data_IF_369768545323
#
_entry.id   IF_369768545323
#
_cell.length_a   1.000
_cell.length_b   1.000
_cell.length_c   1.000
_cell.angle_alpha   90.00
_cell.angle_beta   90.00
_cell.angle_gamma   90.00
#
_symmetry.space_group_name_H-M   'P 1'
#
loop_
_entity.id
_entity.type
_entity.pdbx_description
1 polymer ?
#
# COMPACT_ATOMS: atom_id res chain seq x y z
N UNK A 1 -13.57 68.04 7.01
CA UNK A 1 -12.91 66.68 7.28
C UNK A 1 -13.61 65.46 7.04
N UNK A 2 -13.31 64.70 5.85
CA UNK A 2 -13.84 63.43 5.96
C UNK A 2 -12.94 62.27 6.12
N UNK A 3 -13.32 61.82 7.38
CA UNK A 3 -12.02 60.63 8.19
C UNK A 3 -12.85 59.32 7.53
N UNK A 4 -14.12 58.67 7.09
CA UNK A 4 -14.83 57.81 6.92
C UNK A 4 -14.61 56.65 5.81
N UNK A 5 -13.41 57.21 5.12
CA UNK A 5 -12.98 55.94 3.81
C UNK A 5 -11.61 55.47 4.18
N UNK A 6 -11.15 55.09 5.19
CA UNK A 6 -10.06 54.50 5.19
C UNK A 6 -10.27 53.28 6.48
N UNK A 7 -11.50 53.17 7.37
CA UNK A 7 -11.79 52.85 7.78
C UNK A 7 -12.75 51.07 6.84
N UNK A 8 -13.43 51.56 6.35
CA UNK A 8 -14.41 50.47 5.97
C UNK A 8 -13.47 49.73 4.91
N UNK A 9 -12.14 50.60 3.89
CA UNK A 9 -11.44 49.65 3.04
C UNK A 9 -10.48 49.04 3.85
N UNK A 10 -9.90 49.02 4.83
CA UNK A 10 -9.29 48.84 5.58
C UNK A 10 -10.15 46.97 6.14
N UNK A 11 -11.09 47.20 6.39
CA UNK A 11 -11.65 46.27 6.85
C UNK A 11 -12.38 44.98 6.03
N UNK A 12 -12.50 45.85 4.50
CA UNK A 12 -12.91 44.90 3.60
C UNK A 12 -11.56 44.04 3.39
N UNK A 13 -9.97 44.43 2.65
CA UNK A 13 -9.03 44.10 2.02
C UNK A 13 -8.40 42.98 3.49
N UNK A 14 -8.73 43.40 4.72
CA UNK A 14 -8.56 42.44 5.61
C UNK A 14 -9.32 41.24 5.46
N UNK A 15 -10.17 41.65 5.21
CA UNK A 15 -11.14 40.17 5.39
C UNK A 15 -11.14 39.54 4.22
N UNK A 16 -10.90 39.95 2.98
CA UNK A 16 -10.47 38.80 1.92
C UNK A 16 -9.20 38.23 1.95
N UNK A 17 -7.99 38.94 2.64
CA UNK A 17 -6.47 38.13 2.81
C UNK A 17 -7.09 36.80 3.85
N UNK A 18 -7.89 37.22 4.67
CA UNK A 18 -7.91 35.86 5.42
C UNK A 18 -8.59 35.14 4.95
N UNK A 19 -9.70 35.56 4.34
CA UNK A 19 -10.94 34.37 3.79
C UNK A 19 -9.92 33.54 2.56
N UNK A 20 -8.71 34.30 1.59
CA UNK A 20 -8.22 33.83 0.93
C UNK A 20 -7.59 32.80 1.42
N UNK A 21 -6.65 33.01 2.85
CA UNK A 21 -5.62 32.31 3.33
C UNK A 21 -6.46 31.04 4.11
N UNK A 22 -7.86 31.17 4.27
CA UNK A 22 -8.40 29.87 4.76
C UNK A 22 -9.15 29.37 3.78
N UNK A 23 -9.68 29.90 2.70
CA UNK A 23 -9.75 29.01 1.36
C UNK A 23 -8.49 27.70 0.39
N UNK A 24 -7.63 28.48 0.57
CA UNK A 24 -6.13 27.88 0.55
C UNK A 24 -5.72 26.66 1.41
N UNK A 25 -6.00 26.98 2.74
CA UNK A 25 -5.60 25.88 3.70
C UNK A 25 -6.68 24.64 3.78
N UNK A 26 -8.00 25.00 3.50
CA UNK A 26 -9.49 24.06 3.19
C UNK A 26 -9.16 22.89 2.53
N UNK A 27 -8.43 24.08 0.80
CA UNK A 27 -8.26 22.92 -0.16
C UNK A 27 -7.29 21.73 0.31
N UNK A 28 -5.94 21.93 0.83
CA UNK A 28 -4.88 21.20 1.25
C UNK A 28 -5.56 20.07 2.20
N UNK A 29 -6.18 20.84 3.44
CA UNK A 29 -6.55 19.77 4.38
C UNK A 29 -8.22 19.04 4.05
N UNK A 30 -8.52 18.95 2.48
CA UNK A 30 -9.34 17.72 2.73
C UNK A 30 -9.12 16.50 2.97
N UNK A 31 -7.53 15.92 3.17
CA UNK A 31 -7.20 14.56 3.44
C UNK A 31 -7.52 13.90 4.92
N UNK A 32 -7.28 15.52 5.41
CA UNK A 32 -8.02 15.37 6.89
C UNK A 32 -9.47 15.16 7.58
N UNK A 33 -10.00 14.10 8.48
CA UNK A 33 -11.17 13.95 8.56
C UNK A 33 -11.84 16.06 8.99
N UNK A 34 -13.36 15.22 8.99
CA UNK A 34 -14.31 16.74 9.57
C UNK A 34 -13.95 17.69 10.51
N UNK A 35 -13.76 17.27 11.85
CA UNK A 35 -13.41 17.10 12.86
C UNK A 35 -11.76 17.83 13.28
N UNK A 36 -10.82 17.17 12.46
CA UNK A 36 -9.49 17.87 12.60
C UNK A 36 -9.32 18.64 11.94
N UNK A 37 -10.03 18.73 10.57
CA UNK A 37 -10.04 19.88 9.75
C UNK A 37 -10.72 21.23 10.11
N UNK A 38 -11.94 21.20 10.50
CA UNK A 38 -12.21 21.92 11.98
C UNK A 38 -11.94 22.55 12.67
N UNK A 39 -10.60 21.84 13.74
CA UNK A 39 -9.86 22.70 14.54
C UNK A 39 -9.21 23.11 14.54
N UNK A 40 -8.07 22.62 12.76
CA UNK A 40 -7.01 23.13 12.33
C UNK A 40 -7.38 24.36 11.83
N UNK A 41 -8.80 24.63 11.21
CA UNK A 41 -9.23 26.20 10.62
C UNK A 41 -9.65 27.08 11.85
N UNK A 42 -10.58 26.35 12.87
CA UNK A 42 -10.46 27.14 14.44
C UNK A 42 -9.36 27.47 14.81
N UNK A 43 -8.20 27.42 14.91
CA UNK A 43 -6.81 27.65 15.50
C UNK A 43 -6.28 28.70 14.16
N UNK A 44 -6.54 28.56 12.88
CA UNK A 44 -6.22 29.55 12.39
C UNK A 44 -6.97 30.94 12.26
N UNK A 45 -8.38 30.68 12.52
CA UNK A 45 -9.06 31.57 12.76
C UNK A 45 -8.79 32.62 14.15
N UNK A 46 -8.41 31.27 15.04
CA UNK A 46 -8.38 31.96 16.35
C UNK A 46 -6.85 32.76 16.47
N UNK A 47 -5.94 32.01 15.22
CA UNK A 47 -4.76 33.00 14.74
C UNK A 47 -4.93 34.72 14.40
N UNK A 48 -5.88 34.69 13.65
CA UNK A 48 -6.19 36.07 13.31
C UNK A 48 -6.83 37.05 13.90
N UNK A 49 -7.30 36.27 14.83
CA UNK A 49 -8.42 36.84 16.04
C UNK A 49 -7.10 37.44 17.06
N UNK A 50 -6.69 37.16 17.39
CA UNK A 50 -5.04 37.37 18.51
C UNK A 50 -4.33 38.69 17.74
N UNK A 51 -4.18 38.50 16.37
CA UNK A 51 -3.19 39.35 15.32
C UNK A 51 -3.99 40.91 15.71
N UNK A 52 -5.54 40.09 15.29
CA UNK A 52 -6.74 41.75 15.22
C UNK A 52 -6.29 42.42 16.87
N UNK A 53 -5.73 41.55 18.23
CA UNK A 53 -6.43 42.00 19.23
C UNK A 53 -5.42 42.44 19.88
N UNK A 54 -4.00 42.19 18.79
CA UNK A 54 -2.60 42.89 19.13
C UNK A 54 -2.17 44.09 17.68
N UNK A 55 -3.48 44.63 16.87
CA UNK A 55 -3.25 45.15 16.41
C UNK A 55 -2.59 45.29 15.16
N UNK A 56 -2.10 43.67 14.89
CA UNK A 56 -1.40 43.37 13.50
C UNK A 56 -2.39 43.24 12.52
N UNK A 57 -2.08 43.70 11.53
CA UNK A 57 -2.73 43.69 10.07
C UNK A 57 -3.20 42.24 9.46
N UNK A 58 -3.89 41.54 8.88
CA UNK A 58 -3.85 40.06 8.36
C UNK A 58 -2.82 39.83 7.40
N UNK A 59 -2.31 40.60 6.77
CA UNK A 59 -0.95 39.90 5.93
C UNK A 59 0.08 39.85 6.97
N UNK A 60 0.75 40.58 7.81
CA UNK A 60 1.28 40.25 9.59
C UNK A 60 0.62 38.65 9.81
N UNK A 61 -0.56 39.07 9.88
CA UNK A 61 -0.90 37.39 10.47
C UNK A 61 -0.40 36.35 9.43
N UNK A 62 -0.67 36.51 8.18
CA UNK A 62 -0.02 35.34 7.08
C UNK A 62 1.07 35.04 7.75
N UNK A 63 2.18 36.38 7.14
CA UNK A 63 3.56 35.95 7.37
C UNK A 63 3.49 35.43 8.74
N UNK A 64 3.40 35.28 10.00
CA UNK A 64 3.58 34.68 11.09
C UNK A 64 2.86 33.30 10.90
N UNK A 65 2.08 33.24 9.72
CA UNK A 65 1.37 31.25 9.57
C UNK A 65 2.43 30.89 8.35
N UNK A 66 3.15 31.84 7.80
CA UNK A 66 3.52 31.15 6.71
C UNK A 66 2.86 31.08 5.64
N UNK A 67 3.72 30.39 4.56
CA UNK A 67 3.17 30.27 2.94
C UNK A 67 2.20 28.87 3.41
N UNK A 68 0.43 28.86 2.92
CA UNK A 68 -0.24 27.60 2.83
C UNK A 68 -0.07 26.61 3.07
N UNK A 69 0.69 26.10 1.71
CA UNK A 69 1.17 24.81 1.77
C UNK A 69 2.29 24.55 2.16
N UNK A 70 3.00 24.97 3.34
CA UNK A 70 4.50 24.85 3.89
C UNK A 70 3.38 24.94 5.21
N UNK A 71 2.58 25.31 6.11
CA UNK A 71 1.58 25.49 7.11
C UNK A 71 0.97 23.84 6.98
N UNK A 72 -0.03 24.15 5.96
CA UNK A 72 -0.65 22.46 5.98
C UNK A 72 0.01 21.01 5.78
N UNK A 73 1.08 21.29 5.57
CA UNK A 73 2.61 19.85 5.56
C UNK A 73 2.58 20.00 6.78
N UNK A 74 2.81 20.51 7.60
CA UNK A 74 3.57 21.09 8.87
C UNK A 74 2.37 19.97 9.60
N UNK A 75 0.86 20.59 9.74
CA UNK A 75 -0.10 20.19 10.36
C UNK A 75 -0.45 18.84 9.67
N UNK A 76 -0.36 18.53 8.25
CA UNK A 76 -0.60 17.25 8.11
C UNK A 76 0.56 16.26 8.86
N UNK A 77 1.99 16.22 9.25
CA UNK A 77 3.24 15.61 9.76
C UNK A 77 2.66 15.83 10.97
N UNK A 78 2.64 16.79 11.74
CA UNK A 78 1.99 17.12 13.55
C UNK A 78 0.64 15.92 13.28
N UNK A 79 -0.41 15.53 12.65
CA UNK A 79 -1.44 14.91 12.51
C UNK A 79 -1.46 13.32 12.07
N UNK A 80 0.42 13.31 11.62
CA UNK A 80 0.95 11.59 11.31
C UNK A 80 0.55 11.37 10.08
N UNK A 81 -0.29 12.55 8.83
CA UNK A 81 -0.41 12.51 7.81
C UNK A 81 1.57 12.57 6.59
N UNK A 82 1.84 11.78 6.84
CA UNK A 82 3.21 11.89 5.98
C UNK A 82 2.95 11.33 4.40
N UNK A 83 2.42 12.48 3.01
CA UNK A 83 2.16 11.82 2.34
C UNK A 83 3.51 11.06 1.50
N UNK A 84 4.63 11.79 1.89
CA UNK A 84 5.92 10.61 1.26
C UNK A 84 6.10 9.46 2.23
N UNK A 85 5.52 8.74 3.50
CA UNK A 85 5.55 7.97 3.34
C UNK A 85 4.24 6.44 2.99
N UNK A 86 2.99 7.25 2.54
CA UNK A 86 2.07 6.64 1.50
C UNK A 86 2.86 6.32 0.57
N UNK A 87 3.60 7.37 -0.29
CA UNK A 87 4.48 7.31 -1.96
C UNK A 87 5.06 6.18 -1.47
N UNK A 88 5.51 6.49 -0.63
CA UNK A 88 7.01 5.22 -0.58
C UNK A 88 6.49 3.86 -0.44
N UNK A 89 5.32 3.29 0.44
CA UNK A 89 4.70 1.93 0.39
C UNK A 89 3.80 1.79 -0.87
N UNK A 90 3.17 2.60 -1.62
CA UNK A 90 2.97 2.07 -2.41
C UNK A 90 3.96 2.04 -3.52
N UNK A 91 5.03 2.54 -3.80
CA UNK A 91 6.36 2.31 -4.68
C UNK A 91 6.96 0.74 -4.67
N UNK A 92 7.23 0.69 -3.13
CA UNK A 92 7.74 -0.44 -2.86
C UNK A 92 7.27 -1.70 -3.35
N UNK A 93 5.42 -1.90 -2.59
CA UNK A 93 4.90 -2.78 -3.16
C UNK A 93 4.63 -2.84 -4.56
N UNK A 94 4.42 -1.63 -5.46
CA UNK A 94 4.59 -2.05 -6.73
C UNK A 94 6.00 -2.24 -7.46
N UNK A 95 6.89 -1.46 -6.91
CA UNK A 95 7.99 -2.63 -7.66
C UNK A 95 8.12 -4.17 -7.31
N UNK A 96 8.04 -4.63 -6.18
CA UNK A 96 7.74 -5.87 -5.79
C UNK A 96 6.78 -7.02 -6.62
N UNK A 97 5.49 -5.98 -6.89
CA UNK A 97 4.59 -6.66 -7.96
C UNK A 97 5.39 -6.85 -9.35
N UNK A 98 6.28 -5.58 -10.11
CA UNK A 98 6.63 -5.85 -11.12
C UNK A 98 8.27 -7.07 -11.13
N UNK A 99 8.64 -6.98 -10.04
CA UNK A 99 10.12 -7.95 -9.88
C UNK A 99 8.84 -9.36 -9.86
N UNK A 100 7.91 -9.51 -8.79
CA UNK A 100 7.40 -10.64 -9.16
C UNK A 100 6.44 -11.28 -10.56
N UNK A 101 6.13 -10.19 -11.13
CA UNK A 101 5.84 -10.74 -12.71
C UNK A 101 6.92 -11.11 -13.49
N UNK A 102 7.88 -10.44 -13.18
CA UNK A 102 8.94 -11.00 -14.42
C UNK A 102 9.99 -12.16 -13.60
N UNK A 103 9.93 -12.28 -11.90
CA UNK A 103 10.03 -13.53 -11.70
C UNK A 103 9.13 -14.64 -12.32
N UNK A 104 8.13 -14.55 -12.15
CA UNK A 104 7.30 -15.34 -12.69
C UNK A 104 7.32 -15.68 -14.38
N UNK A 105 7.50 -14.26 -14.79
CA UNK A 105 7.69 -14.58 -16.81
C UNK A 105 9.22 -15.67 -16.68
N UNK A 106 10.02 -15.36 -16.61
CA UNK A 106 11.29 -15.70 -16.52
C UNK A 106 11.32 -17.78 -15.67
N UNK A 107 10.26 -18.00 -14.59
CA UNK A 107 10.42 -19.22 -14.06
C UNK A 107 9.28 -19.62 -15.09
N UNK A 108 8.04 -19.46 -15.81
CA UNK A 108 7.32 -19.95 -17.28
C UNK A 108 8.13 -20.35 -18.37
N UNK A 109 8.89 -19.32 -18.88
CA UNK A 109 9.76 -19.37 -19.97
C UNK A 109 10.96 -20.52 -19.53
N UNK A 110 11.77 -20.68 -18.69
CA UNK A 110 12.98 -21.20 -18.51
C UNK A 110 12.89 -22.00 -17.73
N UNK A 111 12.25 -22.59 -16.67
CA UNK A 111 12.26 -23.65 -15.63
C UNK A 111 11.20 -24.67 -15.14
N UNK A 112 9.82 -24.11 -16.28
CA UNK A 112 9.15 -24.56 -16.81
C UNK A 112 8.87 -25.80 -17.29
N UNK A 113 8.32 -27.07 -17.17
CA UNK A 113 8.13 -28.33 -18.06
C UNK A 113 7.75 -27.63 -19.54
N UNK A 114 8.37 -28.18 -20.52
CA UNK A 114 7.48 -27.90 -21.68
C UNK A 114 6.48 -28.86 -21.63
N UNK A 115 5.17 -28.29 -21.90
CA UNK A 115 3.93 -29.12 -22.29
C UNK A 115 2.62 -29.10 -21.24
N UNK A 116 3.22 -27.99 -20.06
CA UNK A 116 2.23 -28.27 -18.49
C UNK A 116 2.51 -26.37 -18.73
N UNK A 117 0.84 -26.23 -19.50
CA UNK A 117 0.41 -24.63 -19.37
C UNK A 117 -0.50 -24.57 -18.42
N UNK A 118 -0.78 -24.13 -17.45
CA UNK A 118 -1.99 -23.68 -16.75
C UNK A 118 -2.61 -22.66 -17.18
N UNK A 119 -3.48 -22.86 -17.85
CA UNK A 119 -4.24 -21.99 -19.07
C UNK A 119 -5.61 -22.42 -19.24
N UNK A 120 -6.66 -21.72 -18.95
CA UNK A 120 -8.10 -21.74 -19.71
C UNK A 120 -8.07 -21.32 -21.16
N UNK A 121 -7.24 -20.14 -21.66
CA UNK A 121 -7.82 -20.23 -22.68
C UNK A 121 -6.57 -19.79 -23.68
N UNK A 122 -5.42 -20.05 -23.89
CA UNK A 122 -4.92 -19.51 -25.24
C UNK A 122 -3.95 -21.10 -24.48
N UNK A 123 -4.14 -21.85 -25.74
CA UNK A 123 -3.18 -23.29 -26.21
C UNK A 123 -2.39 -22.34 -27.09
N UNK A 124 -1.09 -22.22 -26.75
CA UNK A 124 -0.24 -21.19 -27.33
C UNK A 124 0.71 -22.87 -27.98
N UNK A 125 1.13 -22.86 -29.47
CA UNK A 125 1.33 -23.62 -29.85
C UNK A 125 2.61 -22.51 -30.82
N UNK A 126 3.17 -21.88 -30.23
CA UNK A 126 4.33 -21.27 -30.46
C UNK A 126 5.48 -21.14 -30.39
N UNK A 127 6.54 -21.40 -30.81
CA UNK A 127 7.34 -22.29 -30.65
C UNK A 127 8.63 -20.74 -30.86
N UNK A 128 9.97 -20.35 -29.80
CA UNK A 128 10.98 -19.58 -28.91
C UNK A 128 10.40 -18.08 -28.71
N UNK A 129 11.07 -17.11 -29.23
CA UNK A 129 10.91 -16.08 -28.55
C UNK A 129 9.52 -15.12 -27.91
N UNK A 130 8.68 -15.52 -28.96
CA UNK A 130 7.78 -15.20 -29.06
C UNK A 130 6.86 -15.46 -27.30
N UNK A 131 7.01 -16.69 -26.41
CA UNK A 131 6.75 -16.82 -25.57
C UNK A 131 6.65 -16.54 -24.70
N UNK A 132 8.80 -16.00 -24.78
CA UNK A 132 9.04 -15.34 -23.72
C UNK A 132 8.69 -13.73 -23.81
N UNK A 133 8.50 -13.41 -24.79
CA UNK A 133 7.55 -11.49 -24.68
C UNK A 133 6.27 -11.98 -24.72
N UNK A 134 5.20 -12.80 -24.42
CA UNK A 134 3.86 -13.02 -24.49
C UNK A 134 4.22 -12.76 -22.50
N UNK A 135 5.08 -13.76 -22.27
CA UNK A 135 5.10 -13.83 -20.50
C UNK A 135 5.93 -12.71 -19.82
N UNK A 136 6.32 -11.44 -20.38
CA UNK A 136 6.69 -10.60 -20.13
C UNK A 136 5.03 -9.83 -19.77
N UNK A 137 4.16 -9.61 -20.72
CA UNK A 137 3.38 -9.01 -21.01
C UNK A 137 2.33 -8.62 -19.52
N UNK A 138 2.17 -9.23 -18.41
CA UNK A 138 1.69 -8.81 -17.28
C UNK A 138 2.50 -8.02 -16.24
N UNK A 139 3.66 -8.32 -16.56
CA UNK A 139 4.78 -7.99 -16.00
C UNK A 139 5.31 -5.89 -16.36
N UNK A 140 4.91 -6.22 -17.98
CA UNK A 140 4.66 -4.55 -18.48
C UNK A 140 3.66 -3.83 -18.20
N UNK A 141 2.17 -4.63 -18.04
CA UNK A 141 1.34 -3.54 -17.51
C UNK A 141 1.19 -3.59 -16.14
N UNK A 142 2.19 -4.26 -14.79
CA UNK A 142 2.55 -4.03 -13.80
C UNK A 142 3.25 -2.95 -13.53
N UNK A 143 3.77 -2.25 -14.62
CA UNK A 143 5.43 -1.36 -14.33
C UNK A 143 4.10 0.02 -14.60
N UNK A 144 3.13 0.31 -15.42
CA UNK A 144 2.24 1.18 -15.68
C UNK A 144 2.07 2.36 -15.05
N UNK A 145 1.40 1.81 -13.52
CA UNK A 145 1.36 2.97 -12.42
C UNK A 145 2.68 3.62 -11.79
N UNK A 146 4.02 3.07 -12.61
CA UNK A 146 5.28 3.89 -12.23
C UNK A 146 5.38 4.97 -13.31
N UNK A 147 5.18 4.93 -14.22
CA UNK A 147 5.32 6.09 -15.22
C UNK A 147 4.53 6.55 -15.55
N UNK A 148 2.79 6.42 -15.17
CA UNK A 148 2.07 7.27 -15.34
C UNK A 148 1.97 8.80 -14.38
N UNK A 149 1.68 9.97 -14.72
CA UNK A 149 1.41 11.05 -13.84
C UNK A 149 1.05 11.04 -12.40
N UNK A 150 1.14 11.74 -11.27
CA UNK A 150 0.64 11.52 -10.15
C UNK A 150 -1.18 11.49 -10.20
N UNK A 151 -1.52 12.59 -11.44
CA UNK A 151 -2.92 12.43 -11.44
C UNK A 151 -3.88 11.22 -11.74
N UNK A 152 -3.31 10.54 -12.87
CA UNK A 152 -3.51 9.65 -13.05
C UNK A 152 -3.79 7.75 -12.62
N UNK A 153 -2.30 7.91 -11.75
CA UNK A 153 -1.80 6.89 -11.23
C UNK A 153 -2.69 5.86 -10.60
N UNK A 154 -3.98 6.91 -9.80
CA UNK A 154 -4.94 5.60 -9.27
C UNK A 154 -5.44 5.39 -10.24
N UNK A 155 -6.06 5.47 -10.96
CA UNK A 155 -6.94 5.50 -12.35
C UNK A 155 -6.24 4.10 -12.76
N UNK A 156 -4.95 4.30 -13.29
CA UNK A 156 -3.91 3.11 -14.07
C UNK A 156 -4.13 2.20 -12.68
N UNK A 157 -3.75 2.50 -11.18
CA UNK A 157 -3.31 1.46 -10.77
C UNK A 157 -4.65 0.87 -10.63
N UNK A 158 -6.14 1.19 -10.38
CA UNK A 158 -7.01 0.17 -10.39
C UNK A 158 -7.40 -0.60 -12.08
N UNK A 159 -7.17 -0.09 -12.82
CA UNK A 159 -7.12 -0.90 -14.40
C UNK A 159 -6.04 -1.96 -14.40
N UNK A 160 -4.65 -1.47 -13.96
CA UNK A 160 -3.59 -2.53 -14.10
C UNK A 160 -4.60 -4.01 -12.50
N UNK A 161 -4.80 -3.48 -11.71
CA UNK A 161 -5.11 -4.56 -11.12
C UNK A 161 -6.25 -5.50 -11.30
N UNK A 162 -7.15 -4.69 -12.05
CA UNK A 162 -8.64 -5.69 -12.93
C UNK A 162 -8.00 -6.68 -13.98
N UNK A 163 -6.96 -5.68 -14.56
CA UNK A 163 -6.55 -6.52 -15.90
C UNK A 163 -5.91 -7.58 -15.35
N UNK A 164 -4.60 -7.67 -14.61
CA UNK A 164 -3.89 -8.49 -13.77
C UNK A 164 -5.12 -9.76 -13.06
N UNK A 165 -6.12 -9.50 -12.27
CA UNK A 165 -6.73 -10.51 -11.56
C UNK A 165 -7.59 -11.04 -12.71
N UNK A 166 -7.98 -10.72 -13.67
CA UNK A 166 -8.48 -11.09 -15.06
C UNK A 166 -7.53 -12.41 -16.07
N UNK A 167 -6.29 -11.61 -16.02
CA UNK A 167 -5.26 -12.58 -16.36
C UNK A 167 -5.13 -13.67 -15.36
N UNK A 168 -4.61 -13.82 -14.13
CA UNK A 168 -4.56 -14.77 -13.14
C UNK A 168 -5.69 -15.71 -12.91
N UNK A 169 -6.79 -15.18 -13.05
CA UNK A 169 -7.78 -16.65 -12.57
C UNK A 169 -8.20 -16.87 -13.99
N UNK A 170 -8.25 -16.14 -15.15
CA UNK A 170 -8.63 -16.71 -16.82
C UNK A 170 -7.73 -17.25 -17.70
N UNK A 171 -6.55 -16.51 -17.54
CA UNK A 171 -5.61 -16.95 -18.57
C UNK A 171 -4.31 -17.81 -17.69
N UNK A 172 -3.90 -17.14 -16.40
CA UNK A 172 -2.21 -17.89 -16.56
C UNK A 172 -2.33 -17.91 -14.31
N UNK A 173 -2.56 -19.22 -14.07
CA UNK A 173 -2.91 -18.66 -12.17
C UNK A 173 -1.35 -18.66 -12.00
N UNK A 174 -0.38 -18.96 -12.11
CA UNK A 174 0.87 -18.52 -12.00
C UNK A 174 1.20 -17.11 -11.69
N UNK A 175 0.05 -16.15 -12.35
CA UNK A 175 0.42 -14.74 -11.97
C UNK A 175 -0.43 -13.93 -10.89
N UNK A 176 -1.35 -14.90 -9.91
CA UNK A 176 -1.77 -14.52 -8.50
C UNK A 176 -1.23 -14.15 -7.68
N UNK A 177 0.47 -14.49 -7.49
CA UNK A 177 0.78 -13.85 -6.61
C UNK A 177 1.11 -12.12 -6.71
N UNK A 178 1.21 -11.89 -8.35
CA UNK A 178 1.43 -10.23 -8.69
C UNK A 178 0.38 -9.50 -8.65
N UNK A 179 -0.54 -10.32 -9.02
CA UNK A 179 -2.04 -9.42 -8.52
C UNK A 179 -2.36 -9.16 -7.02
N UNK A 180 -2.18 -9.88 -6.42
CA UNK A 180 -1.75 -10.14 -5.08
C UNK A 180 -1.15 -8.22 -4.36
N UNK A 181 -0.02 -8.41 -4.44
CA UNK A 181 1.04 -7.76 -4.79
C UNK A 181 0.33 -6.07 -5.14
N UNK A 182 -0.15 -6.28 -6.24
CA UNK A 182 -0.91 -5.40 -7.18
C UNK A 182 -1.78 -4.37 -6.06
N UNK A 183 -3.46 -5.54 -5.43
CA UNK A 183 -3.81 -5.04 -4.83
C UNK A 183 -3.38 -4.21 -3.74
N UNK A 184 -2.47 -5.17 -3.07
CA UNK A 184 -1.79 -4.49 -1.60
C UNK A 184 -1.11 -3.02 -2.19
N UNK A 185 -0.95 -3.22 -2.95
CA UNK A 185 0.06 -1.13 -3.85
C UNK A 185 -1.32 -0.76 -3.65
N UNK A 186 -2.54 -1.06 -4.16
CA UNK A 186 -3.33 -0.04 -4.12
C UNK A 186 -4.16 0.24 -2.95
N UNK A 187 -4.52 -0.76 -1.50
CA UNK A 187 -5.52 -0.56 -0.75
C UNK A 187 -4.51 -0.55 0.29
N UNK A 188 -3.29 -0.92 0.74
CA UNK A 188 -2.51 -0.70 1.55
C UNK A 188 -1.80 0.92 2.09
N UNK A 189 -1.76 1.80 1.56
CA UNK A 189 -1.40 2.96 1.57
C UNK A 189 -2.64 3.65 1.64
N UNK A 190 -4.02 3.39 1.36
CA UNK A 190 -5.12 4.09 1.81
C UNK A 190 -5.45 3.23 3.11
N UNK A 191 -5.38 1.80 4.21
CA UNK A 191 -5.62 1.32 4.93
C UNK A 191 -4.26 2.23 6.31
N UNK A 192 -3.24 2.81 5.72
CA UNK A 192 -2.21 3.41 6.17
C UNK A 192 -2.20 5.16 6.77
N UNK A 193 -2.87 5.17 5.76
CA UNK A 193 -3.16 6.77 5.98
C UNK A 193 -3.24 7.96 6.90
N UNK A 194 -4.53 6.82 8.28
CA UNK A 194 -4.72 7.75 9.15
C UNK A 194 -3.44 7.40 10.21
N UNK A 195 -2.29 6.63 9.47
CA UNK A 195 -1.06 5.92 10.79
C UNK A 195 -1.36 4.62 10.82
N UNK A 196 -1.34 4.03 12.23
CA UNK A 196 -1.33 2.59 12.49
C UNK A 196 -3.02 2.19 11.64
N UNK A 197 -2.78 0.84 10.80
CA UNK A 197 -3.63 0.47 10.30
C UNK A 197 -4.42 -0.42 10.99
N UNK A 198 -5.92 -0.51 11.12
CA UNK A 198 -6.95 -0.36 11.74
C UNK A 198 -6.75 -2.17 12.55
N UNK A 199 -7.33 -2.59 13.58
CA UNK A 199 -7.12 -4.09 14.11
C UNK A 199 -7.53 -4.95 12.81
N UNK A 200 -8.85 -4.55 12.21
CA UNK A 200 -9.31 -5.27 11.46
C UNK A 200 -8.44 -5.68 10.47
N UNK A 201 -7.39 -5.08 9.68
CA UNK A 201 -6.09 -5.50 8.55
C UNK A 201 -5.66 -6.58 9.51
N UNK A 202 -5.37 -6.00 10.82
CA UNK A 202 -3.88 -7.07 11.46
C UNK A 202 -4.20 -8.70 11.61
N UNK A 203 -6.17 -8.29 12.00
CA UNK A 203 -6.75 -9.76 12.38
C UNK A 203 -6.82 -10.41 10.94
N UNK A 204 -7.49 -9.81 10.01
CA UNK A 204 -7.88 -9.99 8.50
C UNK A 204 -6.21 -11.08 8.37
N UNK A 205 -5.09 -10.04 8.02
CA UNK A 205 -3.82 -11.14 7.59
C UNK A 205 -3.11 -11.61 8.45
N UNK A 206 -3.51 -11.59 10.04
CA UNK A 206 -3.01 -12.90 10.67
C UNK A 206 -3.96 -14.02 10.16
N UNK A 207 -5.25 -14.17 10.20
CA UNK A 207 -6.14 -15.24 9.76
C UNK A 207 -5.80 -15.90 8.37
N UNK A 208 -5.46 -14.94 7.68
CA UNK A 208 -4.62 -15.41 6.19
C UNK A 208 -3.58 -15.98 6.09
N UNK A 209 -2.84 -15.60 7.38
CA UNK A 209 -1.54 -16.54 7.65
C UNK A 209 -1.86 -17.47 8.20
N UNK A 210 -2.91 -17.93 8.95
CA UNK A 210 -3.13 -18.93 10.32
C UNK A 210 -3.67 -20.44 9.15
N UNK A 211 -4.51 -19.77 7.81
CA UNK A 211 -5.43 -20.66 6.88
C UNK A 211 -4.81 -21.82 6.49
N UNK A 212 -3.74 -21.54 5.77
CA UNK A 212 -2.94 -22.79 5.35
C UNK A 212 -2.67 -23.87 6.50
N UNK A 213 -2.06 -23.33 7.26
CA UNK A 213 -1.96 -24.37 8.56
C UNK A 213 -3.42 -24.90 9.55
N UNK A 214 -4.31 -24.36 9.42
CA UNK A 214 -5.60 -24.75 10.01
C UNK A 214 -6.41 -25.55 9.05
N UNK A 215 -5.93 -25.64 7.28
CA UNK A 215 -6.16 -26.11 6.35
C UNK A 215 -5.54 -27.67 6.51
N UNK A 216 -3.99 -27.89 6.57
CA UNK A 216 -3.31 -28.88 7.12
C UNK A 216 -3.99 -29.87 8.31
N UNK A 217 -3.74 -28.82 9.08
CA UNK A 217 -4.49 -29.47 10.41
C UNK A 217 -6.19 -30.66 10.19
N UNK A 218 -6.81 -29.79 9.61
CA UNK A 218 -8.08 -30.02 9.36
C UNK A 218 -7.87 -31.76 8.49
N UNK A 219 -7.37 -31.20 7.36
CA UNK A 219 -6.27 -32.65 6.60
C UNK A 219 -5.98 -34.00 7.33
N UNK A 220 -5.29 -33.62 8.23
CA UNK A 220 -4.59 -34.31 9.42
C UNK A 220 -5.73 -35.35 10.30
N UNK A 221 -6.86 -34.50 11.04
CA UNK A 221 -8.05 -35.20 11.64
C UNK A 221 -8.97 -35.91 10.60
N UNK A 222 -8.91 -35.55 9.15
CA UNK A 222 -10.16 -36.55 8.47
C UNK A 222 -9.11 -37.53 7.75
N UNK A 223 -7.89 -37.71 8.26
CA UNK A 223 -6.98 -38.87 7.89
C UNK A 223 -6.16 -38.77 6.39
N UNK A 224 -6.03 -37.80 5.50
CA UNK A 224 -5.59 -37.63 4.45
C UNK A 224 -3.80 -37.36 4.62
N UNK A 225 -3.54 -37.09 5.71
CA UNK A 225 -2.11 -37.50 5.58
C UNK A 225 -1.53 -37.77 7.45
N UNK A 226 -0.42 -37.81 7.69
CA UNK A 226 0.09 -37.89 9.39
C UNK A 226 0.51 -36.52 9.30
N UNK A 227 0.38 -36.63 10.84
CA UNK A 227 0.98 -35.09 11.48
C UNK A 227 2.91 -35.66 11.83
N UNK A 228 3.73 -35.97 11.13
CA UNK A 228 5.15 -35.58 11.26
C UNK A 228 5.54 -34.61 12.27
N UNK A 229 6.86 -34.71 12.70
CA UNK A 229 7.14 -33.40 13.43
C UNK A 229 7.55 -32.34 12.55
N UNK A 230 7.71 -32.52 12.00
CA UNK A 230 8.20 -31.18 10.73
C UNK A 230 6.88 -30.66 10.34
N UNK A 231 5.72 -31.32 9.82
CA UNK A 231 4.34 -30.64 9.86
C UNK A 231 4.01 -29.84 10.82
N UNK A 232 4.07 -30.58 12.01
CA UNK A 232 3.83 -29.60 12.94
C UNK A 232 4.60 -28.45 13.36
N UNK A 233 5.76 -28.49 13.69
CA UNK A 233 6.13 -27.44 13.30
C UNK A 233 6.24 -26.12 12.49
N UNK A 234 5.48 -26.96 11.19
CA UNK A 234 5.23 -25.97 10.44
C UNK A 234 4.07 -25.31 10.34
N UNK A 235 3.39 -25.72 10.77
CA UNK A 235 1.81 -25.35 11.76
C UNK A 235 1.72 -24.60 12.44
N UNK A 236 2.90 -24.85 13.50
CA UNK A 236 2.68 -23.65 14.60
C UNK A 236 3.79 -22.51 14.36
N UNK A 237 4.53 -22.52 13.71
CA UNK A 237 5.18 -21.49 13.17
C UNK A 237 4.51 -20.74 12.16
N UNK A 238 3.47 -21.14 11.31
CA UNK A 238 2.39 -20.67 11.10
C UNK A 238 1.10 -19.61 11.43
N UNK A 239 0.85 -20.42 12.72
CA UNK A 239 0.00 -19.63 13.71
C UNK A 239 0.81 -19.22 14.62
N UNK A 240 2.04 -19.36 15.09
CA UNK A 240 2.71 -18.30 15.65
C UNK A 240 2.79 -16.91 15.74
N UNK A 241 3.35 -16.74 13.67
CA UNK A 241 3.53 -15.63 13.07
C UNK A 241 2.14 -14.90 12.50
N UNK A 242 1.32 -15.58 12.56
CA UNK A 242 -0.47 -15.29 12.31
C UNK A 242 -0.04 -14.46 13.54
N UNK A 243 -0.27 -15.50 14.82
CA UNK A 243 -0.93 -14.44 15.95
C UNK A 243 0.12 -13.70 16.30
N UNK A 244 1.42 -13.33 15.72
CA UNK A 244 2.03 -11.99 16.29
C UNK A 244 1.88 -10.77 15.46
N UNK A 245 1.31 -10.80 14.22
CA UNK A 245 0.94 -10.27 12.99
C UNK A 245 -0.30 -9.48 13.52
N UNK A 246 -1.42 -10.52 14.15
CA UNK A 246 -2.78 -10.11 15.08
C UNK A 246 -2.73 -8.96 15.83
N UNK A 247 -1.12 -9.26 16.75
CA UNK A 247 -0.58 -8.46 18.04
C UNK A 247 0.12 -6.94 17.40
N UNK A 248 0.36 -7.12 16.16
CA UNK A 248 1.04 -5.70 15.50
C UNK A 248 2.26 -5.82 15.94
N UNK A 249 2.84 -6.87 16.12
CA UNK A 249 4.60 -6.90 16.11
C UNK A 249 5.05 -5.87 14.42
N UNK A 250 5.83 -5.04 14.58
CA UNK A 250 6.26 -5.24 13.37
C UNK A 250 7.05 -5.49 12.12
N UNK A 251 8.16 -6.31 13.34
CA UNK A 251 8.98 -7.18 12.52
C UNK A 251 8.84 -8.79 12.37
N UNK A 252 7.37 -8.76 12.42
CA UNK A 252 6.69 -9.86 11.88
C UNK A 252 6.90 -9.81 10.42
N UNK A 253 6.41 -8.96 10.16
CA UNK A 253 5.60 -8.35 8.29
C UNK A 253 7.37 -9.12 8.02
N UNK A 254 8.30 -8.66 8.29
CA UNK A 254 9.58 -8.71 7.16
C UNK A 254 9.89 -10.16 7.28
N UNK A 255 9.52 -11.12 8.63
CA UNK A 255 9.90 -12.26 8.75
C UNK A 255 9.13 -12.72 7.75
N UNK A 256 7.99 -12.82 7.77
CA UNK A 256 6.63 -13.46 7.07
C UNK A 256 7.01 -13.31 5.27
N UNK A 257 7.40 -11.98 4.86
CA UNK A 257 8.00 -11.55 3.53
C UNK A 257 9.30 -12.58 3.39
N UNK A 258 10.62 -12.45 4.16
CA UNK A 258 11.03 -13.29 3.85
C UNK A 258 10.95 -14.81 3.67
N UNK A 259 10.04 -15.41 4.49
CA UNK A 259 9.49 -16.53 4.19
C UNK A 259 8.85 -16.67 2.91
N UNK A 260 8.27 -15.74 2.84
CA UNK A 260 7.41 -15.76 1.57
C UNK A 260 7.97 -15.73 0.10
N UNK A 261 9.15 -15.35 0.18
CA UNK A 261 10.36 -15.08 -0.70
C UNK A 261 11.31 -16.49 -0.91
N UNK A 262 11.49 -16.90 0.36
CA UNK A 262 12.05 -18.31 0.30
C UNK A 262 11.29 -19.24 0.12
N UNK A 263 9.89 -19.44 0.45
CA UNK A 263 8.47 -20.22 -0.48
C UNK A 263 8.58 -20.45 -2.21
N UNK A 264 8.75 -18.95 -2.65
CA UNK A 264 8.84 -18.63 -3.92
C UNK A 264 9.58 -19.42 -4.37
N UNK A 265 11.29 -19.07 -4.17
CA UNK A 265 12.38 -20.01 -4.51
C UNK A 265 12.48 -21.19 -4.66
N UNK A 266 12.14 -21.53 -3.46
CA UNK A 266 11.28 -23.17 -3.28
C UNK A 266 10.57 -23.91 -4.23
N UNK A 267 9.51 -23.32 -4.09
CA UNK A 267 8.71 -24.17 -5.60
C UNK A 267 9.41 -23.59 -6.95
N UNK A 268 10.15 -23.14 -7.88
CA UNK A 268 11.17 -23.07 -8.51
C UNK A 268 12.24 -24.33 -8.64
N UNK A 269 12.30 -24.78 -7.23
CA UNK A 269 13.31 -26.09 -7.28
C UNK A 269 12.82 -27.52 -7.08
N UNK A 270 11.54 -27.60 -6.75
CA UNK A 270 10.60 -28.38 -6.71
C UNK A 270 9.40 -28.27 -7.70
N UNK A 271 9.30 -29.14 -8.44
CA UNK A 271 8.22 -28.56 -9.50
C UNK A 271 7.45 -30.01 -9.38
N UNK A 272 7.07 -30.24 -8.12
CA UNK A 272 6.30 -31.31 -7.88
C UNK A 272 4.66 -31.45 -8.27
N UNK A 273 3.86 -32.12 -8.32
CA UNK A 273 2.32 -31.80 -8.47
C UNK A 273 1.43 -30.92 -7.52
N UNK A 274 1.79 -30.17 -6.57
CA UNK A 274 1.97 -28.98 -5.82
C UNK A 274 2.25 -27.69 -5.88
N UNK A 275 3.12 -27.77 -7.11
CA UNK A 275 3.93 -26.35 -7.06
C UNK A 275 3.44 -25.35 -7.13
N UNK A 276 1.90 -25.16 -7.70
CA UNK A 276 0.78 -23.89 -8.18
C UNK A 276 0.86 -23.33 -6.58
N UNK A 277 0.43 -24.56 -5.92
CA UNK A 277 -0.14 -24.16 -4.38
C UNK A 277 0.75 -23.88 -3.31
N UNK A 278 2.14 -24.32 -3.50
CA UNK A 278 3.12 -23.59 -2.57
C UNK A 278 3.76 -22.30 -3.07
N UNK A 279 3.47 -22.15 -4.35
CA UNK A 279 3.85 -20.69 -5.03
C UNK A 279 3.13 -19.61 -4.76
N UNK A 280 1.57 -20.05 -4.75
CA UNK A 280 0.72 -19.36 -3.99
C UNK A 280 0.55 -18.91 -2.31
N UNK A 281 0.90 -19.73 -1.78
CA UNK A 281 1.14 -19.81 -0.49
C UNK A 281 2.35 -18.93 -0.26
N UNK A 282 3.85 -19.06 -1.10
CA UNK A 282 4.66 -18.20 -1.16
C UNK A 282 4.09 -16.48 -1.16
N UNK A 283 3.40 -16.21 -2.48
CA UNK A 283 3.35 -15.48 -2.93
C UNK A 283 2.15 -14.44 -1.92
N UNK A 284 1.28 -15.27 -1.19
CA UNK A 284 0.34 -15.22 -0.13
C UNK A 284 1.18 -14.07 1.21
N UNK A 285 2.05 -14.95 1.46
CA UNK A 285 3.27 -14.75 2.87
C UNK A 285 4.16 -13.63 2.05
N UNK A 286 4.15 -13.17 0.81
CA UNK A 286 5.20 -12.31 0.92
C UNK A 286 3.91 -11.12 0.56
N UNK A 287 3.05 -10.68 -0.15
CA UNK A 287 1.79 -10.11 -0.04
C UNK A 287 1.71 -9.53 1.40
N UNK A 288 1.50 -10.26 2.54
CA UNK A 288 0.70 -10.03 3.84
C UNK A 288 1.89 -9.33 4.37
N UNK A 289 2.96 -10.04 4.39
CA UNK A 289 4.18 -9.56 5.39
C UNK A 289 4.79 -8.09 5.11
N UNK A 290 4.70 -8.24 3.49
CA UNK A 290 5.26 -6.67 3.24
C UNK A 290 4.31 -5.84 3.53
N UNK A 291 3.13 -5.77 3.27
CA UNK A 291 2.08 -5.26 3.63
C UNK A 291 2.27 -4.95 5.17
N UNK A 292 2.26 -5.40 6.25
CA UNK A 292 2.34 -5.41 6.83
C UNK A 292 3.63 -4.82 7.64
N UNK A 293 4.66 -5.30 7.27
CA UNK A 293 5.90 -4.59 7.57
C UNK A 293 5.86 -3.32 7.20
N UNK A 294 5.87 -3.02 5.59
CA UNK A 294 5.00 -1.37 5.74
C UNK A 294 4.53 -0.55 6.33
N UNK A 295 2.88 -1.12 6.48
CA UNK A 295 1.95 -0.60 6.94
C UNK A 295 2.66 -0.01 9.09
N UNK A 296 3.63 -0.89 9.36
CA UNK A 296 4.06 -0.71 10.39
C UNK A 296 5.31 0.19 10.93
N UNK A 297 5.87 0.25 9.44
CA UNK A 297 7.14 1.27 10.06
C UNK A 297 7.08 2.39 10.18
N UNK A 298 8.10 2.40 10.98
CA UNK A 298 8.20 3.12 11.90
C UNK A 298 8.36 4.87 10.95
N UNK A 299 7.83 6.10 11.37
CA UNK A 299 8.28 7.68 10.14
C UNK A 299 10.23 7.66 10.75
N UNK A 300 10.31 7.83 9.40
CA UNK A 300 11.98 8.16 9.48
C UNK A 300 12.38 9.14 10.39
N UNK A 301 12.49 9.54 11.29
CA UNK A 301 12.69 11.14 11.90
C UNK A 301 13.55 12.03 10.76
N UNK A 302 13.50 13.13 10.58
CA UNK A 302 13.90 13.75 9.94
C UNK A 302 15.42 14.25 10.68
N UNK A 303 15.34 14.02 11.68
CA UNK A 303 16.43 14.99 12.15
C UNK A 303 17.86 14.31 12.53
N UNK A 304 18.02 13.14 11.17
CA UNK A 304 19.08 12.63 10.30
C UNK A 304 19.93 12.60 9.11
N UNK A 305 19.12 14.02 8.22
CA UNK A 305 19.85 14.58 6.85
C UNK A 305 20.47 15.38 7.50
#
# INVERSE_FOLDING_TARGET
MTPSTTTTEQTTMATDTEQSYLRAVTKRLRALTPEQRAAVLDDVRAHFADAAEAGRTPEQAVEGLGDPATFTRRVQAELGHDAGRLDRIRRVLQWTAVGMAVFTAMFETFLWPEGMTFGLLVPYRGDGFAVVLWSLVPALVTALPLVVPARARTGTAVAVVAVLTVLALAAQMTFVPTAMLAWAALVVPVAARHGRPAPAWRITGGALLMLPGALMVTGAIAGSWGLEADAVAYIAALLGLGLLITVGRSWTGAVVAAVGVGVLVWATLDLGMLVLAVWWAGGLFLTIGLSHALAHAAPRRADRA
#
